data_IF_165335142613
#
_entry.id   IF_165335142613
#
_cell.length_a   1.000
_cell.length_b   1.000
_cell.length_c   1.000
_cell.angle_alpha   90.00
_cell.angle_beta   90.00
_cell.angle_gamma   90.00
#
_symmetry.space_group_name_H-M   'P 1'
#
loop_
_entity.id
_entity.type
_entity.pdbx_description
1 polymer ?
#
# COMPACT_ATOMS: atom_id res chain seq x y z
N UNK A 1 -27.94 40.48 -23.30
CA UNK A 1 -26.90 40.61 -23.67
C UNK A 1 -25.70 40.73 -23.21
N UNK A 2 -24.39 40.12 -22.88
CA UNK A 2 -24.09 38.93 -23.61
C UNK A 2 -23.66 38.05 -22.28
N UNK A 3 -23.29 37.15 -22.39
CA UNK A 3 -22.81 35.92 -21.50
C UNK A 3 -21.30 35.63 -21.93
N UNK A 4 -20.17 35.92 -21.25
CA UNK A 4 -18.94 35.38 -22.13
C UNK A 4 -18.03 34.19 -21.36
N UNK A 5 -18.19 32.94 -21.23
CA UNK A 5 -17.33 32.21 -21.92
C UNK A 5 -16.06 32.29 -21.45
N UNK A 6 -16.26 31.22 -20.22
CA UNK A 6 -14.96 30.49 -20.22
C UNK A 6 -15.35 29.27 -19.86
N UNK A 7 -15.00 28.04 -21.42
CA UNK A 7 -14.85 26.92 -21.30
C UNK A 7 -14.06 25.87 -22.35
N UNK A 8 -12.77 25.81 -21.92
CA UNK A 8 -11.67 25.06 -23.07
C UNK A 8 -10.40 25.08 -22.46
N UNK A 9 -9.82 24.17 -21.69
CA UNK A 9 -8.83 24.08 -21.93
C UNK A 9 -8.40 22.24 -21.20
N UNK A 10 -7.72 21.76 -22.11
CA UNK A 10 -7.26 20.34 -21.55
C UNK A 10 -8.16 19.21 -22.02
N UNK A 11 -8.37 19.03 -23.37
CA UNK A 11 -9.23 17.88 -24.06
C UNK A 11 -7.68 17.54 -25.18
N UNK A 12 -6.50 17.46 -24.78
CA UNK A 12 -5.54 17.31 -26.07
C UNK A 12 -4.76 16.09 -25.76
N UNK A 13 -4.58 14.70 -25.63
CA UNK A 13 -4.10 13.77 -25.56
C UNK A 13 -4.52 12.79 -26.28
N UNK A 14 -3.86 13.24 -27.96
CA UNK A 14 -3.95 12.53 -29.23
C UNK A 14 -3.52 10.86 -28.98
N UNK A 15 -4.33 10.16 -29.34
CA UNK A 15 -3.85 9.07 -30.39
C UNK A 15 -2.66 8.31 -29.67
N UNK A 16 -2.10 7.74 -28.78
CA UNK A 16 -1.71 6.30 -28.61
C UNK A 16 -2.99 5.25 -28.43
N UNK A 17 -2.98 4.83 -29.53
CA UNK A 17 -3.94 3.08 -28.80
C UNK A 17 -2.84 2.28 -27.88
N UNK A 18 -3.91 2.61 -26.47
CA UNK A 18 -3.02 1.58 -25.68
C UNK A 18 -3.22 0.10 -26.33
N UNK A 19 -2.02 -0.98 -26.85
CA UNK A 19 -1.58 -1.99 -26.72
C UNK A 19 -2.72 -2.35 -25.77
N UNK A 20 -3.78 -2.74 -25.67
CA UNK A 20 -4.52 -2.92 -24.49
C UNK A 20 -3.70 -4.32 -24.06
N UNK A 21 -3.41 -4.76 -22.98
CA UNK A 21 -2.89 -5.74 -22.74
C UNK A 21 -3.27 -7.15 -22.79
N UNK A 22 -2.52 -7.93 -23.51
CA UNK A 22 -3.49 -9.29 -23.67
C UNK A 22 -3.34 -10.05 -22.90
N UNK A 23 -3.52 -9.95 -21.40
CA UNK A 23 -4.08 -9.87 -20.19
C UNK A 23 -2.63 -10.88 -19.96
N UNK A 24 -1.68 -10.95 -20.62
CA UNK A 24 -0.24 -12.15 -20.13
C UNK A 24 -0.17 -13.17 -19.11
N UNK A 25 -0.36 -11.97 -17.65
CA UNK A 25 0.11 -12.60 -16.35
C UNK A 25 -0.87 -13.33 -16.05
N UNK A 26 -0.70 -14.12 -15.24
CA UNK A 26 -2.16 -15.32 -14.75
C UNK A 26 -2.58 -14.41 -13.58
N UNK A 27 -3.74 -14.74 -13.25
CA UNK A 27 -4.64 -13.79 -12.50
C UNK A 27 -4.08 -14.06 -10.89
N UNK A 28 -4.17 -13.02 -10.36
CA UNK A 28 -3.34 -13.06 -8.83
C UNK A 28 -2.36 -12.76 -8.77
N UNK A 29 -1.37 -12.67 -9.76
CA UNK A 29 0.15 -12.88 -9.45
C UNK A 29 0.52 -11.01 -10.00
N UNK A 30 -0.57 -9.88 -9.95
CA UNK A 30 -0.28 -8.68 -9.91
C UNK A 30 -0.40 -8.49 -8.59
N UNK A 31 -0.53 -9.03 -7.69
CA UNK A 31 -1.21 -8.70 -6.33
C UNK A 31 -2.28 -7.94 -5.79
N UNK A 32 -3.04 -7.31 -4.47
CA UNK A 32 -3.51 -6.54 -4.62
C UNK A 32 -2.81 -4.80 -4.51
N UNK A 33 -3.95 -3.88 -4.09
CA UNK A 33 -3.10 -2.66 -3.84
C UNK A 33 -2.75 -2.29 -2.52
N UNK A 34 -1.54 -2.40 -2.11
CA UNK A 34 -1.17 -2.08 -0.74
C UNK A 34 -2.02 -0.58 0.05
N UNK A 35 -1.69 -0.14 1.38
CA UNK A 35 -2.57 0.60 1.71
C UNK A 35 -1.29 2.49 1.07
N UNK A 36 -0.35 1.60 0.53
CA UNK A 36 0.11 2.86 0.45
C UNK A 36 0.63 3.15 -1.39
N UNK A 37 -0.13 2.20 -2.08
CA UNK A 37 -0.62 2.41 -3.63
C UNK A 37 0.50 1.19 -4.18
N UNK A 38 1.64 0.66 -3.86
CA UNK A 38 1.76 0.46 -4.99
C UNK A 38 1.51 -1.18 -4.59
N UNK A 39 1.39 -2.29 -5.85
CA UNK A 39 1.18 -3.79 -5.64
C UNK A 39 1.89 -4.29 -4.47
N UNK A 40 1.02 -5.51 -4.31
CA UNK A 40 1.16 -5.91 -2.86
C UNK A 40 0.26 -6.78 -2.17
N UNK A 41 0.69 -6.81 -0.69
CA UNK A 41 -0.56 -7.18 -0.23
C UNK A 41 -1.38 -6.21 0.57
N UNK A 42 -2.48 -6.16 1.60
CA UNK A 42 -3.03 -4.87 1.95
C UNK A 42 -1.71 -3.86 2.75
N UNK A 43 -1.19 -4.62 3.53
CA UNK A 43 -0.18 -4.14 4.50
C UNK A 43 1.54 -4.06 4.14
N UNK A 44 1.83 -4.71 3.42
CA UNK A 44 3.01 -4.76 2.61
C UNK A 44 3.06 -4.46 1.23
N UNK A 45 4.49 -3.98 0.55
CA UNK A 45 4.68 -4.11 -1.04
C UNK A 45 5.16 -5.78 -1.19
N UNK A 46 4.79 -5.80 -2.38
CA UNK A 46 5.43 -7.14 -2.69
C UNK A 46 6.36 -7.01 -3.62
N UNK A 47 6.75 -8.00 -4.13
CA UNK A 47 8.26 -7.70 -5.46
C UNK A 47 7.32 -7.89 -6.58
N UNK A 48 6.38 -7.95 -6.79
CA UNK A 48 4.99 -8.12 -7.43
C UNK A 48 4.88 -6.58 -8.38
N UNK A 49 4.66 -6.42 -9.36
CA UNK A 49 4.22 -5.26 -10.51
C UNK A 49 2.56 -5.27 -10.62
N UNK A 50 2.10 -3.89 -10.50
CA UNK A 50 0.87 -4.07 -10.65
C UNK A 50 -0.26 -4.29 -12.45
N UNK A 51 -1.17 -4.80 -12.02
CA UNK A 51 -1.82 -5.23 -13.52
C UNK A 51 -1.26 -6.84 -13.78
N UNK A 52 -1.52 -7.28 -15.19
CA UNK A 52 -0.87 -8.33 -15.90
C UNK A 52 -0.52 -8.25 -17.54
N UNK A 53 -0.13 -6.63 -17.59
CA UNK A 53 0.78 -6.68 -18.44
C UNK A 53 2.20 -7.57 -18.78
N UNK A 54 2.56 -7.90 -19.87
CA UNK A 54 3.63 -8.29 -19.99
C UNK A 54 5.06 -7.20 -20.70
N UNK A 55 6.03 -7.83 -21.37
CA UNK A 55 7.20 -6.88 -21.86
C UNK A 55 6.30 -6.48 -23.37
N UNK A 56 7.06 -4.76 -22.97
CA UNK A 56 5.54 -3.72 -23.68
C UNK A 56 4.71 -3.59 -24.11
N UNK A 57 4.12 -4.01 -22.96
CA UNK A 57 2.66 -3.37 -22.61
C UNK A 57 2.61 -2.41 -21.23
N UNK A 58 1.57 -1.51 -20.67
CA UNK A 58 0.94 -0.93 -19.78
C UNK A 58 -0.15 -1.44 -19.46
N UNK A 59 -0.01 -1.63 -17.97
CA UNK A 59 -1.22 -1.82 -17.32
C UNK A 59 -1.21 -0.90 -16.29
N UNK A 60 -2.97 -0.74 -15.84
CA UNK A 60 -3.62 0.44 -15.03
C UNK A 60 -3.97 -0.20 -13.93
N UNK A 61 -4.50 0.41 -12.93
CA UNK A 61 -5.02 -0.22 -11.93
C UNK A 61 -5.74 0.95 -10.71
N UNK A 62 -6.77 0.99 -10.53
CA UNK A 62 -7.64 1.96 -9.19
C UNK A 62 -7.77 1.40 -8.19
N UNK A 63 -7.67 1.70 -6.99
CA UNK A 63 -8.27 0.68 -5.91
C UNK A 63 -9.19 1.78 -4.90
N UNK A 64 -9.74 1.59 -3.99
CA UNK A 64 -9.82 1.96 -2.47
C UNK A 64 -10.42 0.96 -1.72
N UNK A 65 -9.92 1.81 -0.43
CA UNK A 65 -9.92 0.70 0.97
C UNK A 65 -9.99 1.68 2.25
N UNK A 66 -10.82 0.69 2.86
CA UNK A 66 -11.03 1.09 4.27
C UNK A 66 -10.71 0.47 4.75
N UNK A 67 -10.46 0.63 6.38
CA UNK A 67 -9.78 0.22 7.28
C UNK A 67 -10.75 0.32 8.52
N UNK A 68 -11.47 -0.03 9.08
CA UNK A 68 -12.36 0.38 10.37
C UNK A 68 -11.96 -0.41 11.60
N UNK A 69 -11.32 0.63 12.41
CA UNK A 69 -11.01 0.24 13.91
C UNK A 69 -11.90 0.68 14.43
N UNK A 70 -11.95 0.06 16.37
CA UNK A 70 -12.66 0.59 17.43
C UNK A 70 -12.54 2.33 17.33
N UNK A 71 -11.58 2.83 17.23
CA UNK A 71 -11.63 4.47 17.62
C UNK A 71 -10.99 5.17 16.12
N UNK A 72 -10.69 4.59 15.28
CA UNK A 72 -10.44 4.80 13.83
C UNK A 72 -10.73 4.40 12.66
N UNK A 73 -10.72 5.49 11.54
CA UNK A 73 -10.44 4.82 10.22
C UNK A 73 -10.11 5.41 9.64
N UNK A 74 -8.92 4.54 8.41
CA UNK A 74 -8.87 4.79 6.99
C UNK A 74 -9.11 4.81 6.26
N UNK A 75 -9.77 5.64 5.60
CA UNK A 75 -9.98 5.08 3.90
C UNK A 75 -8.48 5.80 2.76
N UNK A 76 -8.63 4.92 2.06
CA UNK A 76 -7.61 4.90 0.68
C UNK A 76 -8.03 5.08 -0.38
N UNK A 77 -7.74 6.00 -1.40
CA UNK A 77 -8.03 5.79 -2.71
C UNK A 77 -6.84 6.17 -3.79
N UNK A 78 -6.54 5.45 -4.33
CA UNK A 78 -5.19 5.48 -5.15
C UNK A 78 -5.09 4.62 -6.63
N UNK A 79 -4.13 5.16 -7.44
CA UNK A 79 -3.44 4.49 -8.89
C UNK A 79 -2.46 4.10 -8.80
N UNK A 80 -2.31 3.43 -9.69
CA UNK A 80 -0.82 2.74 -9.77
C UNK A 80 -1.03 2.35 -11.57
N UNK A 81 0.50 2.05 -12.09
CA UNK A 81 0.49 2.27 -13.98
C UNK A 81 1.76 1.40 -13.66
N UNK A 82 1.97 0.23 -14.28
CA UNK A 82 3.27 -0.33 -15.49
C UNK A 82 3.50 -0.19 -15.95
N UNK A 83 4.61 0.12 -16.57
CA UNK A 83 4.49 -0.57 -17.79
C UNK A 83 6.45 -1.96 -18.03
N UNK A 84 6.29 -2.65 -18.87
CA UNK A 84 7.12 -3.20 -19.70
C UNK A 84 7.31 -4.82 -18.57
N UNK A 85 6.58 -5.31 -17.57
CA UNK A 85 6.51 -5.61 -16.74
C UNK A 85 7.83 -5.10 -15.84
N UNK A 86 8.25 -4.05 -15.71
CA UNK A 86 9.35 -3.73 -15.21
C UNK A 86 9.56 -2.50 -14.40
N UNK A 87 8.56 -1.73 -14.24
CA UNK A 87 8.46 -0.25 -13.67
C UNK A 87 7.29 0.01 -12.98
N UNK A 88 6.71 0.45 -12.26
CA UNK A 88 5.36 0.57 -11.66
C UNK A 88 5.91 2.23 -11.01
N UNK A 89 4.71 3.15 -11.16
CA UNK A 89 4.32 4.20 -10.73
C UNK A 89 2.77 4.08 -9.92
N UNK A 90 2.74 4.59 -8.97
CA UNK A 90 1.69 4.76 -7.99
C UNK A 90 1.26 5.86 -7.37
N UNK A 91 0.23 6.10 -6.89
CA UNK A 91 -0.41 7.52 -6.36
C UNK A 91 -1.47 7.08 -5.37
N UNK A 92 -1.12 7.41 -3.59
CA UNK A 92 -2.33 6.84 -3.00
C UNK A 92 -2.41 8.09 -1.89
N UNK A 93 -3.58 8.44 -1.84
CA UNK A 93 -4.19 9.70 -0.70
C UNK A 93 -5.23 8.94 0.41
N UNK A 94 -4.56 8.76 1.66
CA UNK A 94 -4.81 8.74 2.71
C UNK A 94 -6.06 9.88 3.65
N UNK A 95 -6.72 9.45 4.55
CA UNK A 95 -7.03 10.40 5.18
C UNK A 95 -7.60 9.48 6.24
N UNK A 96 -6.93 9.41 7.47
CA UNK A 96 -7.13 8.52 8.72
C UNK A 96 -8.30 9.43 9.51
N UNK A 97 -9.31 8.91 10.22
CA UNK A 97 -10.37 10.04 10.88
C UNK A 97 -9.79 9.67 12.15
N UNK A 98 -9.81 10.34 13.26
CA UNK A 98 -9.06 10.59 14.52
C UNK A 98 -10.25 10.30 16.17
N UNK A 99 -11.66 10.05 15.47
CA UNK A 99 -13.05 9.38 15.60
C UNK A 99 -12.55 10.03 17.47
N UNK A 100 -12.56 9.09 18.21
CA UNK A 100 -12.68 9.30 19.82
C UNK A 100 -11.49 10.46 20.45
N UNK A 101 -10.51 10.07 19.49
CA UNK A 101 -9.65 10.95 20.14
C UNK A 101 -9.93 12.18 19.92
N UNK A 102 -10.24 12.73 18.93
CA UNK A 102 -10.71 13.86 19.05
C UNK A 102 -11.75 15.01 20.31
N UNK A 103 -12.40 14.08 20.19
CA UNK A 103 -13.25 14.56 21.93
C UNK A 103 -12.38 14.33 23.19
N UNK A 104 -11.58 13.29 22.93
CA UNK A 104 -10.85 13.18 24.18
C UNK A 104 -9.36 13.95 24.76
N UNK A 105 -9.13 14.80 23.65
CA UNK A 105 -8.35 15.49 23.76
C UNK A 105 -8.16 16.99 23.20
N UNK A 106 -9.47 16.96 22.65
CA UNK A 106 -9.92 18.98 22.16
C UNK A 106 -8.92 19.14 21.00
N UNK A 107 -8.75 18.29 20.23
CA UNK A 107 -7.73 18.60 18.82
C UNK A 107 -8.47 19.03 18.12
N UNK A 108 -7.41 20.10 17.26
CA UNK A 108 -7.95 21.39 16.52
C UNK A 108 -8.45 20.26 15.23
N UNK A 109 -7.93 19.42 14.84
CA UNK A 109 -8.68 18.78 13.55
C UNK A 109 -9.50 17.43 14.16
N UNK A 110 -9.87 16.85 12.84
CA UNK A 110 -10.55 15.48 12.91
C UNK A 110 -10.24 14.67 11.95
N UNK A 111 -8.82 14.91 11.58
CA UNK A 111 -8.39 13.73 10.73
C UNK A 111 -7.15 14.06 10.01
N UNK A 112 -6.32 12.91 9.94
CA UNK A 112 -4.97 13.24 9.48
C UNK A 112 -4.82 12.75 7.63
N UNK A 113 -4.74 13.68 6.95
CA UNK A 113 -4.61 13.18 5.37
C UNK A 113 -2.96 13.44 5.15
N UNK A 114 -2.54 12.25 3.95
CA UNK A 114 -1.62 11.96 3.51
C UNK A 114 -0.95 11.63 1.93
N UNK A 115 -0.46 12.16 1.08
CA UNK A 115 -0.28 12.03 0.22
C UNK A 115 0.96 11.06 -0.48
N UNK A 116 0.98 10.38 -1.07
CA UNK A 116 1.86 8.90 -1.00
C UNK A 116 2.13 8.77 -2.51
N UNK A 117 3.36 9.34 -3.42
CA UNK A 117 3.97 8.94 -4.82
C UNK A 117 5.20 7.91 -4.35
N UNK A 118 4.77 6.98 -4.85
CA UNK A 118 5.31 5.17 -5.61
C UNK A 118 6.11 5.22 -6.71
N UNK A 119 7.64 4.80 -6.45
CA UNK A 119 8.23 4.39 -7.65
C UNK A 119 8.80 2.86 -7.67
N UNK A 120 7.91 2.24 -8.22
CA UNK A 120 9.01 0.30 -7.78
C UNK A 120 9.29 0.18 -9.31
N UNK A 121 10.81 -0.37 -9.18
CA UNK A 121 11.35 -0.73 -10.55
C UNK A 121 11.55 -2.69 -10.17
N UNK A 122 11.14 -3.65 -10.85
CA UNK A 122 11.78 -4.87 -11.08
C UNK A 122 13.18 -5.19 -11.05
N UNK A 123 13.56 -5.76 -10.78
CA UNK A 123 15.21 -5.73 -10.22
C UNK A 123 15.46 -7.13 -11.43
N UNK A 124 15.02 -8.39 -11.13
CA UNK A 124 14.95 -9.03 -11.57
C UNK A 124 14.59 -10.02 -11.45
N UNK A 125 14.58 -11.81 -12.24
CA UNK A 125 13.23 -12.66 -11.45
C UNK A 125 12.07 -12.72 -11.56
N UNK A 126 11.40 -13.98 -11.71
CA UNK A 126 10.11 -13.89 -11.25
C UNK A 126 9.24 -14.72 -10.36
N UNK A 127 8.04 -13.99 -10.00
CA UNK A 127 7.37 -14.79 -9.23
C UNK A 127 7.14 -16.10 -8.81
N UNK A 128 6.93 -16.57 -10.42
CA UNK A 128 6.65 -18.30 -10.99
C UNK A 128 7.70 -18.88 -11.58
N UNK A 129 7.93 -18.43 -12.38
CA UNK A 129 8.42 -19.18 -13.82
C UNK A 129 10.01 -19.23 -14.03
N UNK A 130 10.74 -18.16 -12.97
CA UNK A 130 12.32 -17.91 -13.08
C UNK A 130 12.74 -19.17 -12.18
N UNK A 131 14.18 -19.47 -11.52
CA UNK A 131 14.74 -20.09 -10.62
C UNK A 131 15.61 -19.23 -9.66
N UNK A 132 15.72 -17.66 -9.97
CA UNK A 132 15.60 -16.99 -8.92
C UNK A 132 14.22 -16.31 -8.55
N UNK A 133 13.78 -15.66 -7.27
CA UNK A 133 12.53 -15.22 -6.62
C UNK A 133 12.71 -13.49 -7.62
N UNK A 134 11.43 -13.13 -7.33
CA UNK A 134 11.45 -11.26 -8.24
C UNK A 134 11.60 -11.17 -7.28
N UNK A 135 12.64 -9.94 -7.51
CA UNK A 135 13.17 -9.04 -6.40
C UNK A 135 12.81 -7.59 -6.85
N UNK A 136 12.33 -6.76 -6.35
CA UNK A 136 12.31 -5.48 -6.29
C UNK A 136 12.39 -4.28 -5.55
N UNK A 137 12.86 -2.96 -5.90
CA UNK A 137 13.40 -1.53 -4.87
C UNK A 137 11.83 -0.67 -5.55
N UNK A 138 11.78 -0.37 -4.25
CA UNK A 138 10.78 0.54 -4.24
C UNK A 138 11.73 2.09 -3.56
N UNK A 139 10.93 3.09 -4.13
CA UNK A 139 10.87 4.63 -3.38
C UNK A 139 9.48 5.18 -3.34
N UNK A 140 9.18 5.97 -2.12
CA UNK A 140 7.96 6.75 -1.18
C UNK A 140 8.30 7.62 -1.22
N UNK A 141 7.40 8.82 -2.19
CA UNK A 141 7.76 9.84 -1.44
C UNK A 141 6.30 10.18 -1.00
N UNK A 142 6.28 10.91 0.79
CA UNK A 142 5.09 11.01 1.45
C UNK A 142 5.06 12.46 2.01
N UNK A 143 3.62 13.26 1.93
CA UNK A 143 3.71 14.00 2.10
C UNK A 143 2.31 14.52 3.33
N UNK A 144 2.15 15.21 3.96
CA UNK A 144 1.07 15.13 4.72
C UNK A 144 0.52 16.17 4.48
N UNK A 145 -1.04 16.50 4.24
CA UNK A 145 -1.77 17.81 4.34
C UNK A 145 -2.35 18.07 5.24
N UNK A 146 -1.99 18.01 6.63
CA UNK A 146 -1.84 18.82 7.87
C UNK A 146 -1.07 18.03 8.90
N UNK A 147 -0.05 18.87 9.21
CA UNK A 147 0.75 18.63 10.13
C UNK A 147 0.72 18.86 11.82
N UNK A 148 0.23 19.52 12.12
CA UNK A 148 -0.24 20.45 13.69
C UNK A 148 0.07 19.30 14.21
N UNK A 149 -1.36 18.52 14.22
CA UNK A 149 -1.26 17.18 15.33
C UNK A 149 -0.01 16.56 15.22
N UNK A 150 0.43 16.07 14.43
CA UNK A 150 1.97 15.22 14.33
C UNK A 150 2.79 16.22 15.16
N UNK A 151 2.91 17.56 14.80
CA UNK A 151 4.14 18.17 15.54
C UNK A 151 3.83 18.53 16.53
N UNK A 152 2.81 18.47 17.52
CA UNK A 152 2.46 18.82 18.87
C UNK A 152 2.80 17.70 19.45
N UNK A 153 2.61 16.14 18.74
CA UNK A 153 3.37 15.02 19.29
C UNK A 153 4.25 14.14 19.18
N UNK A 154 5.15 15.40 18.77
CA UNK A 154 6.70 15.21 18.70
C UNK A 154 7.53 15.14 17.06
N UNK A 155 6.77 15.02 16.25
CA UNK A 155 6.93 14.88 14.63
C UNK A 155 7.65 16.08 14.07
N UNK A 156 8.80 15.69 13.55
CA UNK A 156 10.33 16.54 13.23
C UNK A 156 9.78 17.15 11.88
N UNK A 157 8.81 15.98 10.57
CA UNK A 157 8.62 16.88 9.30
C UNK A 157 7.23 16.09 8.87
N UNK A 158 6.84 16.43 8.00
CA UNK A 158 5.44 16.55 7.49
C UNK A 158 5.93 15.41 5.98
N UNK A 159 6.84 15.58 5.95
CA UNK A 159 7.57 14.93 4.28
C UNK A 159 8.85 14.16 4.76
N UNK A 160 8.51 13.03 4.17
CA UNK A 160 9.97 12.07 4.05
C UNK A 160 10.02 11.32 2.49
N UNK A 161 11.39 10.64 1.97
CA UNK A 161 11.15 9.49 1.35
C UNK A 161 11.66 8.22 2.01
N UNK A 162 10.88 7.14 2.20
CA UNK A 162 11.14 5.74 2.46
C UNK A 162 11.65 5.09 0.78
N UNK A 163 12.28 4.30 1.16
CA UNK A 163 12.87 3.02 0.25
C UNK A 163 12.93 1.73 1.31
N UNK A 164 12.15 0.73 -0.35
CA UNK A 164 12.68 -0.36 0.57
C UNK A 164 12.73 -1.21 -0.73
N UNK A 165 13.08 -2.52 -0.58
CA UNK A 165 13.53 -3.68 -1.09
C UNK A 165 12.58 -5.25 -1.06
N UNK A 166 12.06 -5.68 -2.05
CA UNK A 166 10.92 -6.80 -1.88
C UNK A 166 10.95 -8.00 -2.02
N UNK A 167 11.18 -8.83 -1.64
CA UNK A 167 11.33 -10.52 -2.54
C UNK A 167 10.30 -11.22 -2.14
N UNK A 168 9.60 -11.58 -3.61
CA UNK A 168 8.44 -12.81 -3.22
C UNK A 168 8.70 -13.98 -4.54
N UNK A 169 8.26 -14.62 -4.11
CA UNK A 169 8.10 -16.15 -4.67
C UNK A 169 6.99 -17.41 -4.68
N UNK A 170 6.53 -17.62 -5.91
CA UNK A 170 4.94 -18.57 -5.77
C UNK A 170 6.20 -20.62 -5.72
N UNK A 171 6.04 -20.47 -4.30
CA UNK A 171 6.38 -22.21 -4.51
C UNK A 171 4.84 -23.59 -5.14
N UNK A 172 4.88 -23.56 -6.06
CA UNK A 172 3.90 -25.22 -6.38
C UNK A 172 3.88 -25.95 -6.06
N UNK A 173 2.41 -26.10 -5.38
CA UNK A 173 2.57 -27.49 -4.44
C UNK A 173 2.31 -27.66 -2.75
N UNK A 174 3.59 -26.38 -2.54
CA UNK A 174 4.17 -26.65 -1.35
C UNK A 174 3.55 -26.37 0.05
N UNK A 175 2.37 -26.26 0.33
CA UNK A 175 1.18 -25.75 0.88
C UNK A 175 0.29 -27.06 1.28
N UNK A 176 0.12 -28.32 1.23
CA UNK A 176 -0.62 -29.43 1.31
C UNK A 176 -1.22 -29.78 -0.24
N UNK A 177 -0.51 -29.06 -0.86
CA UNK A 177 -0.56 -29.34 -2.92
C UNK A 177 -0.91 -28.08 -3.46
N UNK A 178 -1.56 -27.20 -2.44
CA UNK A 178 -1.43 -25.59 -3.04
C UNK A 178 -0.48 -24.76 -3.24
N UNK A 179 -0.64 -23.57 -3.97
CA UNK A 179 0.65 -22.70 -4.14
C UNK A 179 0.63 -22.08 -2.85
N UNK A 180 1.71 -21.63 -2.72
CA UNK A 180 2.35 -20.94 -1.49
C UNK A 180 3.34 -19.89 -2.26
N UNK A 181 2.41 -18.47 -1.85
CA UNK A 181 3.27 -17.55 -2.22
C UNK A 181 4.06 -16.88 -0.86
N UNK A 182 5.17 -16.50 -1.05
CA UNK A 182 6.16 -16.05 0.21
C UNK A 182 6.69 -14.18 -0.32
N UNK A 183 6.88 -13.49 0.39
CA UNK A 183 7.34 -12.23 0.58
C UNK A 183 7.79 -12.14 1.77
N UNK A 184 9.25 -11.36 1.49
CA UNK A 184 9.92 -10.75 2.48
C UNK A 184 10.40 -9.21 2.14
N UNK A 185 10.91 -8.31 2.87
CA UNK A 185 11.37 -7.04 2.40
C UNK A 185 11.51 -6.49 3.66
N UNK A 186 12.35 -5.49 3.51
CA UNK A 186 13.05 -4.39 4.26
C UNK A 186 13.23 -3.23 3.93
N UNK A 187 12.59 -2.60 4.46
CA UNK A 187 12.39 -0.82 4.58
C UNK A 187 12.52 -0.25 5.46
N UNK A 188 13.80 1.15 4.76
CA UNK A 188 13.96 1.87 5.50
C UNK A 188 13.78 3.84 5.40
N UNK A 189 13.38 3.55 6.67
CA UNK A 189 12.57 4.34 7.44
C UNK A 189 12.60 5.31 8.50
N UNK A 190 11.77 6.46 8.39
CA UNK A 190 11.45 7.12 10.42
C UNK A 190 9.77 7.48 10.26
N UNK A 191 9.25 6.83 9.13
CA UNK A 191 7.82 7.30 9.35
C UNK A 191 6.86 6.78 10.50
N UNK A 192 5.90 7.57 10.82
CA UNK A 192 5.10 6.94 12.37
C UNK A 192 3.71 6.65 11.56
N UNK A 193 3.18 5.60 11.70
CA UNK A 193 1.86 5.07 11.56
C UNK A 193 2.30 5.04 9.54
N UNK A 194 2.67 4.92 9.16
CA UNK A 194 3.34 4.88 7.61
C UNK A 194 2.92 6.24 6.85
N UNK A 195 3.46 7.45 7.89
CA UNK A 195 3.72 8.68 8.05
C UNK A 195 2.67 9.82 8.43
N UNK A 196 1.58 8.93 8.50
CA UNK A 196 0.25 9.86 9.06
C UNK A 196 0.56 10.49 10.59
N UNK A 197 1.21 9.96 11.17
CA UNK A 197 2.18 10.68 12.63
C UNK A 197 3.34 11.45 12.38
N UNK A 198 3.65 11.56 11.07
CA UNK A 198 4.85 12.81 10.61
C UNK A 198 5.85 11.54 10.57
N UNK A 199 7.25 12.11 10.47
CA UNK A 199 8.68 11.83 10.28
C UNK A 199 9.36 12.36 10.80
N UNK A 200 10.18 10.66 11.73
CA UNK A 200 11.25 10.86 12.89
C UNK A 200 10.42 11.82 13.93
N UNK A 201 10.99 11.69 15.32
CA UNK A 201 10.04 12.00 16.41
C UNK A 201 11.13 12.92 17.43
N UNK A 202 10.86 13.08 18.55
CA UNK A 202 11.45 13.71 20.02
C UNK A 202 12.57 12.74 20.38
N UNK A 203 11.46 11.31 20.25
CA UNK A 203 12.54 10.38 20.95
C UNK A 203 13.57 9.61 19.70
N UNK A 204 13.71 9.51 18.54
CA UNK A 204 14.38 9.72 17.48
C UNK A 204 14.17 10.21 15.98
N UNK A 205 14.52 11.01 15.46
CA UNK A 205 15.12 11.23 14.49
C UNK A 205 15.86 10.52 13.45
N UNK A 206 16.17 9.85 13.06
CA UNK A 206 16.85 8.36 12.40
C UNK A 206 15.89 7.68 11.61
N UNK A 207 16.36 7.25 10.86
CA UNK A 207 15.98 6.38 9.89
C UNK A 207 16.68 4.80 10.37
N UNK A 208 15.30 3.77 10.79
CA UNK A 208 15.47 2.49 11.34
C UNK A 208 15.53 1.81 9.74
N UNK A 209 16.14 0.64 9.64
CA UNK A 209 16.00 -0.82 8.88
C UNK A 209 14.67 -1.28 9.64
N UNK A 210 13.50 -1.38 8.85
CA UNK A 210 12.17 -2.39 9.34
C UNK A 210 12.49 -3.47 8.61
N UNK A 211 11.55 -4.58 9.02
CA UNK A 211 11.41 -6.08 8.52
C UNK A 211 9.61 -6.35 8.01
N UNK A 212 9.58 -6.57 6.81
CA UNK A 212 8.30 -7.09 6.59
C UNK A 212 8.75 -8.45 5.76
N UNK A 213 6.76 -9.00 5.97
CA UNK A 213 7.00 -10.20 5.32
C UNK A 213 5.75 -10.37 5.11
N UNK A 214 4.96 -11.65 3.96
CA UNK A 214 3.67 -12.37 4.26
C UNK A 214 4.00 -13.49 3.51
N UNK A 215 3.12 -14.35 3.83
CA UNK A 215 3.02 -15.89 3.51
C UNK A 215 0.97 -16.30 2.73
N UNK A 216 1.17 -16.61 2.13
CA UNK A 216 -0.17 -16.35 1.21
C UNK A 216 -0.30 -18.24 0.88
N UNK A 217 -1.57 -18.60 0.94
CA UNK A 217 -1.56 -19.60 0.26
C UNK A 217 -3.03 -19.46 -1.16
N UNK A 218 -2.67 -19.96 -1.91
CA UNK A 218 -3.35 -19.75 -3.29
C UNK A 218 -4.39 -21.25 -3.53
N UNK A 219 -5.53 -21.33 -3.19
CA UNK A 219 -6.20 -22.37 -3.03
C UNK A 219 -6.53 -23.02 -4.41
N UNK A 220 -6.57 -21.64 -5.57
CA UNK A 220 -6.86 -21.68 -6.97
C UNK A 220 -6.45 -20.29 -7.45
N UNK A 221 -6.45 -19.76 -8.98
CA UNK A 221 -5.71 -18.73 -9.28
C UNK A 221 -7.19 -17.73 -8.98
N UNK A 222 -8.21 -17.73 -7.93
CA UNK A 222 -9.27 -16.76 -7.74
C UNK A 222 -9.40 -16.68 -6.26
N UNK A 223 -8.71 -17.60 -5.53
CA UNK A 223 -8.85 -17.39 -3.93
C UNK A 223 -7.39 -17.83 -3.03
N UNK A 224 -7.37 -16.47 -2.41
CA UNK A 224 -5.79 -16.49 -1.67
C UNK A 224 -6.51 -16.22 -0.31
N UNK A 225 -5.98 -17.55 0.51
CA UNK A 225 -5.68 -16.48 2.32
C UNK A 225 -3.96 -16.64 2.85
N UNK A 226 -3.91 -15.47 3.97
CA UNK A 226 -2.48 -15.38 3.87
C UNK A 226 -2.46 -14.27 5.21
N UNK A 227 -1.21 -14.06 5.87
CA UNK A 227 -0.74 -13.06 6.89
C UNK A 227 0.10 -12.53 6.29
N UNK A 228 -0.08 -10.90 6.61
CA UNK A 228 1.47 -9.76 6.81
C UNK A 228 2.03 -9.57 8.12
N UNK A 229 3.00 -9.31 8.06
CA UNK A 229 3.95 -8.67 8.95
C UNK A 229 4.47 -7.42 8.47
N UNK A 230 4.25 -6.18 9.28
CA UNK A 230 5.23 -5.08 9.15
C UNK A 230 5.26 -4.32 10.37
N UNK A 231 6.74 -4.35 10.29
CA UNK A 231 7.58 -3.57 11.94
C UNK A 231 7.36 -2.04 11.40
N UNK A 232 7.58 -1.53 12.77
CA UNK A 232 7.04 -0.41 12.77
C UNK A 232 8.31 0.12 13.77
N UNK A 233 8.49 1.18 13.22
CA UNK A 233 9.65 2.32 14.41
C UNK A 233 9.09 2.75 15.34
N UNK A 234 9.42 3.37 16.36
CA UNK A 234 9.34 4.24 17.62
C UNK A 234 9.98 5.56 17.91
N UNK A 235 9.42 6.55 17.33
CA UNK A 235 10.31 7.30 17.31
C UNK A 235 9.52 8.95 18.13
N UNK A 236 8.53 8.52 18.68
CA UNK A 236 7.85 9.86 19.45
C UNK A 236 7.54 8.94 20.87
N UNK A 237 7.61 10.34 21.55
CA UNK A 237 7.60 9.77 23.37
C UNK A 237 6.22 9.72 23.56
N UNK A 238 5.57 10.59 22.71
CA UNK A 238 3.74 10.27 23.55
C UNK A 238 3.03 9.52 22.91
N UNK A 239 3.68 8.18 22.78
CA UNK A 239 2.86 6.69 22.17
C UNK A 239 3.90 5.75 22.00
N UNK A 240 3.45 4.28 22.57
CA UNK A 240 4.52 3.08 21.94
C UNK A 240 3.82 3.27 20.12
N UNK A 241 4.52 2.46 19.74
CA UNK A 241 4.01 2.13 17.88
C UNK A 241 4.16 0.56 17.77
N UNK A 242 3.19 -0.01 17.58
CA UNK A 242 3.15 -1.48 17.21
C UNK A 242 3.40 -2.09 16.39
N UNK A 243 3.75 -2.86 15.81
CA UNK A 243 4.22 -3.52 14.78
C UNK A 243 2.82 -4.05 14.43
N UNK A 244 2.50 -3.63 13.11
CA UNK A 244 1.22 -4.29 12.48
C UNK A 244 1.44 -5.45 12.14
N UNK A 245 -0.12 -6.24 12.26
CA UNK A 245 -0.08 -8.06 11.72
C UNK A 245 -1.95 -7.93 10.96
N UNK A 246 -1.53 -8.82 9.91
CA UNK A 246 -3.25 -9.03 9.36
C UNK A 246 -3.35 -10.58 8.70
N UNK A 247 -4.62 -10.85 8.74
CA UNK A 247 -5.22 -12.26 8.39
C UNK A 247 -5.96 -11.86 7.26
N UNK A 248 -5.75 -12.38 6.05
CA UNK A 248 -6.35 -11.57 4.79
C UNK A 248 -6.82 -12.83 3.68
N UNK A 249 -7.87 -12.33 3.28
CA UNK A 249 -8.99 -13.27 2.16
C UNK A 249 -8.96 -12.69 1.06
N UNK A 250 -8.18 -13.20 -0.09
CA UNK A 250 -8.12 -12.37 -1.60
C UNK A 250 -9.20 -13.00 -2.54
N UNK A 251 -10.07 -12.22 -3.11
CA UNK A 251 -11.18 -13.01 -4.44
C UNK A 251 -10.47 -11.95 -5.16
N UNK A 252 -10.12 -13.27 -6.42
CA UNK A 252 -10.17 -12.61 -7.82
C UNK A 252 -10.83 -13.14 -8.78
N UNK A 253 -12.44 -12.90 -9.14
CA UNK A 253 -13.14 -13.57 -9.68
C UNK A 253 -12.91 -12.99 -11.46
N UNK A 254 -11.75 -12.27 -11.66
CA UNK A 254 -11.21 -12.18 -13.41
C UNK A 254 -10.15 -11.15 -13.63
N UNK A 255 -9.59 -10.85 -14.01
CA UNK A 255 -8.52 -10.25 -14.06
C UNK A 255 -8.69 -8.22 -13.85
N UNK A 256 -9.62 -7.99 -13.98
CA UNK A 256 -10.42 -6.65 -14.14
C UNK A 256 -10.62 -6.12 -12.61
N UNK A 257 -11.08 -7.18 -11.77
CA UNK A 257 -11.81 -6.65 -10.62
C UNK A 257 -11.12 -7.91 -9.45
N UNK A 258 -10.75 -7.32 -8.11
CA UNK A 258 -10.19 -7.79 -7.48
C UNK A 258 -10.65 -7.43 -5.95
N UNK A 259 -11.04 -8.09 -4.82
CA UNK A 259 -11.14 -8.26 -2.86
C UNK A 259 -10.44 -8.88 -2.59
N UNK A 260 -9.95 -7.69 -1.34
CA UNK A 260 -9.03 -8.21 -0.43
C UNK A 260 -10.00 -7.85 1.13
N UNK A 261 -10.17 -8.90 1.93
CA UNK A 261 -10.73 -8.77 2.93
C UNK A 261 -9.45 -9.26 3.81
N UNK A 262 -9.31 -8.70 5.12
CA UNK A 262 -8.47 -8.38 6.00
C UNK A 262 -8.89 -8.30 7.48
N UNK A 263 -8.14 -9.07 8.76
CA UNK A 263 -8.60 -8.78 9.96
C UNK A 263 -7.11 -7.97 10.53
N UNK A 264 -6.90 -7.03 10.63
CA UNK A 264 -5.71 -6.57 11.12
C UNK A 264 -5.89 -6.23 12.65
N UNK A 265 -4.53 -6.46 13.03
CA UNK A 265 -4.09 -6.36 14.45
C UNK A 265 -3.35 -5.33 14.37
N UNK A 266 -3.63 -3.79 14.64
CA UNK A 266 -1.99 -2.43 14.93
C UNK A 266 -2.24 -2.55 16.19
N UNK A 267 -2.68 -2.81 17.28
CA UNK A 267 -2.47 -2.58 18.49
C UNK A 267 -2.50 -1.26 19.17
N UNK A 268 -1.49 -0.41 19.52
CA UNK A 268 -1.60 1.09 19.84
C UNK A 268 -1.29 1.55 19.11
N UNK A 269 -2.31 2.58 18.37
CA UNK A 269 -1.95 4.06 17.48
C UNK A 269 -2.56 4.97 18.48
N UNK A 270 -1.73 6.00 18.76
CA UNK A 270 -1.76 7.67 19.05
C UNK A 270 -2.24 7.17 20.20
N UNK A 271 -1.75 6.30 21.29
CA UNK A 271 -2.39 6.19 22.70
C UNK A 271 -3.68 5.41 23.02
N UNK A 272 -4.29 5.17 22.05
CA UNK A 272 -5.10 4.20 22.04
C UNK A 272 -5.08 2.79 22.01
N UNK A 273 -5.29 1.86 22.76
CA UNK A 273 -5.01 0.20 22.79
C UNK A 273 -5.57 -0.39 21.76
N UNK A 274 -5.60 -1.63 20.83
CA UNK A 274 -6.43 -2.63 21.07
C UNK A 274 -7.30 -1.93 19.27
N UNK A 275 -6.43 -1.24 18.63
CA UNK A 275 -6.75 -0.81 17.44
C UNK A 275 -6.76 -2.18 16.31
N UNK A 276 -7.95 -3.12 16.28
CA UNK A 276 -7.69 -4.53 15.80
C UNK A 276 -9.19 -4.28 14.90
N UNK A 277 -8.98 -4.47 13.76
CA UNK A 277 -10.67 -4.26 12.87
C UNK A 277 -10.14 -4.83 11.23
N UNK A 278 -11.27 -4.14 11.17
CA UNK A 278 -11.36 -4.88 9.34
C UNK A 278 -11.03 -3.94 8.49
N UNK A 279 -10.41 -4.46 7.23
CA UNK A 279 -10.24 -4.20 6.51
C UNK A 279 -10.25 -4.32 4.85
N UNK A 280 -10.99 -4.10 4.12
CA UNK A 280 -11.59 -4.34 2.68
C UNK A 280 -10.79 -3.24 1.71
N UNK A 281 -10.90 -3.88 1.07
CA UNK A 281 -10.25 -3.23 -0.82
C UNK A 281 -10.76 -3.77 -1.76
N UNK A 282 -11.03 -3.11 -2.64
CA UNK A 282 -11.62 -3.19 -3.98
C UNK A 282 -10.41 -2.46 -4.84
N UNK A 283 -9.80 -3.18 -5.73
CA UNK A 283 -9.35 -2.82 -7.13
C UNK A 283 -9.62 -3.01 -8.88
N UNK A 284 -9.57 -2.42 -9.32
CA UNK A 284 -10.09 -2.20 -10.43
C UNK A 284 -8.95 -2.55 -11.60
N UNK A 285 -8.48 -3.05 -12.25
CA UNK A 285 -7.71 -3.50 -13.75
C UNK A 285 -7.71 -3.08 -14.73
N UNK A 286 -7.19 -2.37 -15.73
CA UNK A 286 -7.22 -1.96 -16.94
C UNK A 286 -5.78 -2.20 -17.99
#
# INVERSE_FOLDING_TARGET
>A
MKRLSLLLCGLACLGAQPVLADNGRLIATGGASSLEGPAGGGITPWAVLTGYGEQNEWSATAFATTVNLPDYRLDVAGVASSYDNRVEVSFARQRFDLGSLVSKLSLPEDHLGQDILGLKVRLFGDVIYDRLPQVSLGLEYKHQTNFEIPQLVGAKRDQDVEGYLAVSRLFMGAAFGYNLLVNGGVRYSRANELGLMGFGGDRRDTRSLLKEGSVAVLFNPRWAMGVEYRQKPDNLSFSGESDWADLFVGYFPNKHVSFVLAYAKLGEIATLDNQNGTYLSVQGSF
#
